data_IF_293202348328
#
_entry.id   IF_293202348328
#
_cell.length_a   1.000
_cell.length_b   1.000
_cell.length_c   1.000
_cell.angle_alpha   90.00
_cell.angle_beta   90.00
_cell.angle_gamma   90.00
#
_symmetry.space_group_name_H-M   'P 1'
#
loop_
_entity.id
_entity.type
_entity.pdbx_description
1 polymer ?
#
# COMPACT_ATOMS: atom_id res chain seq x y z
N UNK A 1 22.66 -1.77 3.19
CA UNK A 1 21.23 -1.29 4.42
C UNK A 1 20.12 -1.84 3.81
N UNK A 2 19.39 -1.97 4.99
CA UNK A 2 17.73 -2.55 5.04
C UNK A 2 17.12 -1.95 4.78
N UNK A 3 16.22 -2.02 3.57
CA UNK A 3 15.39 -1.45 2.95
C UNK A 3 14.33 -0.80 3.88
N UNK A 4 13.82 0.82 3.37
CA UNK A 4 12.34 1.15 3.81
C UNK A 4 11.28 0.95 3.35
N UNK A 5 10.56 0.18 3.32
CA UNK A 5 9.14 0.10 3.19
C UNK A 5 8.24 1.28 3.75
N UNK A 6 7.21 2.29 2.73
CA UNK A 6 6.26 2.60 3.58
C UNK A 6 5.15 1.64 2.92
N UNK A 7 4.08 1.31 4.37
CA UNK A 7 2.97 0.82 4.13
C UNK A 7 2.01 1.54 4.46
N UNK A 8 1.34 1.21 3.40
CA UNK A 8 0.08 1.93 3.32
C UNK A 8 -1.49 1.12 3.42
N UNK A 9 -2.23 1.47 4.48
CA UNK A 9 -3.42 1.06 4.62
C UNK A 9 -4.58 1.73 4.24
N UNK A 10 -5.03 1.27 2.89
CA UNK A 10 -6.26 1.51 2.19
C UNK A 10 -7.69 1.63 3.08
N UNK A 11 -7.15 0.98 4.29
CA UNK A 11 -8.68 1.06 5.49
C UNK A 11 -8.32 1.88 6.43
N UNK A 12 -9.63 2.54 6.96
CA UNK A 12 -9.77 3.73 8.03
C UNK A 12 -10.42 3.01 9.01
N UNK A 13 -10.18 1.83 8.90
CA UNK A 13 -11.00 1.07 9.83
C UNK A 13 -9.86 0.55 11.60
N UNK A 14 -9.80 1.01 12.34
CA UNK A 14 -8.71 0.55 12.87
C UNK A 14 -8.40 -0.70 13.08
N UNK A 15 -9.12 -1.78 13.36
CA UNK A 15 -9.12 -3.57 13.48
C UNK A 15 -9.49 -3.78 12.11
N UNK A 16 -9.08 -3.42 10.84
CA UNK A 16 -9.00 -3.98 9.28
C UNK A 16 -8.32 -5.22 9.60
N UNK A 17 -8.98 -5.97 8.25
CA UNK A 17 -8.04 -7.13 7.81
C UNK A 17 -6.81 -6.35 7.22
N UNK A 18 -6.95 -5.51 6.53
CA UNK A 18 -5.67 -4.89 5.92
C UNK A 18 -4.60 -4.29 6.56
N UNK A 19 -5.33 -3.82 7.57
CA UNK A 19 -3.89 -3.94 8.91
C UNK A 19 -3.80 -4.65 9.28
N UNK A 20 -4.00 -5.99 9.71
CA UNK A 20 -3.56 -6.94 10.26
C UNK A 20 -2.74 -7.87 9.43
N UNK A 21 -2.94 -7.92 8.11
CA UNK A 21 -1.57 -8.40 7.06
C UNK A 21 -0.80 -7.62 6.53
N UNK A 22 -0.75 -5.97 7.31
CA UNK A 22 0.57 -5.32 7.29
C UNK A 22 1.56 -5.46 8.50
N UNK A 23 0.75 -5.62 9.33
CA UNK A 23 1.35 -5.76 10.96
C UNK A 23 2.10 -7.73 10.77
N UNK A 24 1.35 -7.85 10.01
CA UNK A 24 2.06 -9.53 10.18
C UNK A 24 3.37 -9.59 9.39
N UNK A 25 3.52 -8.65 8.26
CA UNK A 25 4.46 -8.87 6.77
C UNK A 25 5.04 -7.89 7.37
N UNK A 26 5.32 -7.08 8.38
CA UNK A 26 6.29 -6.23 9.14
C UNK A 26 7.13 -6.92 10.13
N UNK A 27 5.87 -7.46 10.95
CA UNK A 27 6.42 -9.09 12.18
C UNK A 27 7.64 -9.93 11.76
N UNK A 28 6.92 -10.58 10.20
CA UNK A 28 7.76 -11.90 9.61
C UNK A 28 8.89 -11.23 8.42
N UNK A 29 9.46 -10.05 8.73
CA UNK A 29 10.07 -9.54 7.81
C UNK A 29 11.20 -8.32 8.42
N UNK A 30 10.82 -8.00 9.72
CA UNK A 30 11.35 -7.62 10.44
C UNK A 30 12.91 -6.86 10.72
N UNK A 31 13.20 -8.86 9.97
CA UNK A 31 15.08 -9.01 9.53
C UNK A 31 15.50 -8.54 8.37
N UNK A 32 14.81 -8.12 7.57
CA UNK A 32 14.95 -8.00 5.74
C UNK A 32 14.16 -6.39 5.78
N UNK A 33 14.02 -5.51 6.34
CA UNK A 33 13.25 -4.23 6.07
C UNK A 33 12.69 -3.68 6.81
N UNK A 34 12.41 -2.32 7.32
CA UNK A 34 12.21 -1.66 7.94
C UNK A 34 10.55 -1.19 7.33
N UNK A 35 9.69 -0.89 8.36
CA UNK A 35 8.48 -0.73 7.73
C UNK A 35 8.08 0.40 8.21
N UNK A 36 7.54 2.19 7.48
CA UNK A 36 6.74 2.59 8.31
C UNK A 36 5.33 2.46 7.57
N UNK A 37 4.19 1.94 8.68
CA UNK A 37 2.93 1.91 8.89
C UNK A 37 2.50 3.14 9.21
N UNK A 38 1.92 3.50 7.25
CA UNK A 38 0.69 4.41 7.31
C UNK A 38 -0.53 4.32 7.50
N UNK A 39 -1.06 4.42 8.41
CA UNK A 39 -3.14 4.39 9.12
C UNK A 39 -3.35 5.34 9.00
N UNK A 40 -3.13 6.87 9.01
CA UNK A 40 -3.23 7.76 8.88
C UNK A 40 -4.28 8.45 7.80
N UNK A 41 -4.59 7.79 7.08
CA UNK A 41 -5.25 8.03 5.44
C UNK A 41 -5.86 9.18 5.53
N UNK A 42 -7.49 8.95 6.62
CA UNK A 42 -7.92 9.66 6.63
C UNK A 42 -7.69 11.33 7.10
N UNK A 43 -6.69 11.42 7.63
CA UNK A 43 -6.02 12.83 7.94
C UNK A 43 -5.80 13.71 6.51
N UNK A 44 -5.83 12.94 5.85
CA UNK A 44 -5.29 13.95 4.27
C UNK A 44 -6.76 14.52 4.00
N UNK A 45 -6.62 15.95 3.96
CA UNK A 45 -7.76 16.63 3.22
C UNK A 45 -8.05 16.14 1.68
N UNK A 46 -9.35 16.49 1.69
CA UNK A 46 -9.33 16.14 -0.16
C UNK A 46 -8.48 16.74 -1.31
N UNK A 47 -8.21 15.59 -2.01
CA UNK A 47 -7.35 16.42 -3.03
C UNK A 47 -7.75 18.13 -3.58
N UNK A 48 -7.07 18.88 -3.59
CA UNK A 48 -6.99 20.24 -4.50
C UNK A 48 -5.85 20.75 -5.11
N UNK A 49 -5.67 20.67 -6.66
CA UNK A 49 -4.73 21.50 -7.14
C UNK A 49 -3.81 22.49 -6.95
N UNK A 50 -4.95 23.54 -6.13
CA UNK A 50 -4.68 25.27 -5.45
C UNK A 50 -3.93 24.98 -4.49
N UNK A 51 -3.89 24.07 -3.56
CA UNK A 51 -3.36 23.49 -2.20
C UNK A 51 -1.52 23.04 -2.33
N UNK A 52 -1.18 22.75 -3.83
CA UNK A 52 0.19 22.73 -4.31
C UNK A 52 1.09 23.69 -3.82
N UNK A 53 2.23 23.38 -3.30
CA UNK A 53 3.31 24.23 -3.00
C UNK A 53 3.54 24.56 -1.66
N UNK A 54 3.46 25.99 -2.12
CA UNK A 54 3.65 26.89 -0.98
C UNK A 54 2.48 26.99 0.77
N UNK A 55 1.20 26.38 -0.45
CA UNK A 55 0.06 26.09 0.74
C UNK A 55 -0.34 24.70 1.00
N UNK A 56 0.69 23.81 0.94
CA UNK A 56 0.24 22.55 1.44
C UNK A 56 -0.16 21.80 2.71
N UNK A 57 -1.08 21.26 2.31
CA UNK A 57 -0.97 20.94 3.93
C UNK A 57 -0.50 19.85 4.69
N UNK A 58 -0.24 20.25 6.08
CA UNK A 58 0.78 19.38 6.79
C UNK A 58 0.93 17.80 6.64
N UNK A 59 -0.83 17.45 6.67
CA UNK A 59 -0.42 15.71 6.76
C UNK A 59 0.15 15.59 5.44
N UNK A 60 -0.45 16.42 4.10
CA UNK A 60 -0.08 16.06 2.63
C UNK A 60 1.65 16.05 2.24
N UNK A 61 2.63 16.82 3.13
CA UNK A 61 3.44 17.02 3.68
C UNK A 61 4.35 15.94 4.19
N UNK A 62 3.79 14.96 5.20
CA UNK A 62 4.13 14.34 5.95
C UNK A 62 4.15 13.08 5.04
N UNK A 63 3.26 13.12 4.18
CA UNK A 63 2.55 11.94 3.36
C UNK A 63 3.71 11.66 2.35
N UNK A 64 3.83 12.93 1.75
CA UNK A 64 4.88 12.71 0.70
C UNK A 64 6.15 12.73 1.06
N UNK A 65 6.91 13.19 2.45
CA UNK A 65 8.01 13.12 2.72
C UNK A 65 8.06 11.22 3.19
N UNK A 66 7.61 10.84 3.65
CA UNK A 66 7.02 9.20 4.13
C UNK A 66 7.29 8.31 2.38
N UNK A 67 6.85 8.84 1.56
CA UNK A 67 7.01 7.98 0.30
C UNK A 67 8.60 8.62 -0.23
N UNK A 68 8.96 9.86 -0.25
CA UNK A 68 10.08 9.63 -0.71
C UNK A 68 11.09 9.00 0.04
N UNK A 69 11.40 9.04 1.45
CA UNK A 69 12.20 8.55 2.46
C UNK A 69 12.13 6.95 2.12
N UNK A 70 10.88 6.29 1.60
CA UNK A 70 10.76 4.78 1.45
C UNK A 70 12.25 4.36 0.22
N UNK A 71 12.14 3.15 0.05
CA UNK A 71 12.94 2.45 -0.79
C UNK A 71 11.83 2.30 -1.46
N UNK A 72 10.53 1.46 -0.81
CA UNK A 72 9.25 0.66 -1.59
C UNK A 72 7.95 1.41 -1.34
N UNK A 73 7.04 1.05 -1.92
CA UNK A 73 5.35 1.55 -1.22
C UNK A 73 5.11 -0.06 -1.17
N UNK A 74 4.38 -0.37 -0.10
CA UNK A 74 3.26 -1.80 -0.45
C UNK A 74 1.92 -1.14 0.21
N UNK A 75 1.02 -1.40 -0.78
CA UNK A 75 -0.58 -1.20 -0.24
C UNK A 75 -1.51 -2.19 0.23
N UNK A 76 -2.20 -1.73 1.18
CA UNK A 76 -2.79 -3.29 1.44
C UNK A 76 -4.26 -2.31 1.24
N UNK A 77 -5.20 -2.88 0.87
CA UNK A 77 -6.56 -1.87 0.44
C UNK A 77 -7.72 -3.12 0.44
N UNK A 78 -8.84 -2.63 0.77
CA UNK A 78 -10.37 -3.78 0.72
C UNK A 78 -10.77 -3.04 -0.18
N UNK A 79 -12.16 -3.55 -0.85
CA UNK A 79 -12.86 -2.99 -2.03
C UNK A 79 -14.20 -2.60 -1.80
N UNK A 80 -14.38 -1.47 -1.94
CA UNK A 80 -15.85 -0.96 -1.11
C UNK A 80 -16.61 -0.60 -2.91
N UNK A 81 -17.74 -0.57 -2.70
CA UNK A 81 -18.69 -1.08 -4.11
C UNK A 81 -18.01 -1.03 -5.25
N UNK A 82 -17.46 -1.89 -5.72
CA UNK A 82 -16.51 -2.10 -6.66
C UNK A 82 -15.29 -1.54 -6.90
N UNK A 83 -14.85 -0.74 -5.83
CA UNK A 83 -13.71 0.29 -6.37
C UNK A 83 -12.90 0.25 -4.94
N UNK A 84 -11.61 0.75 -5.04
CA UNK A 84 -10.52 0.98 -3.95
C UNK A 84 -11.63 2.20 -2.80
N UNK A 85 -11.49 1.91 -2.16
CA UNK A 85 -11.31 2.88 -0.74
C UNK A 85 -11.73 4.60 -1.34
N UNK A 86 -12.69 5.61 -1.01
CA UNK A 86 -12.16 6.93 -1.25
C UNK A 86 -11.15 8.02 -0.24
N UNK A 87 -10.85 7.37 0.49
CA UNK A 87 -9.56 7.48 1.23
C UNK A 87 -8.37 7.23 0.66
N UNK A 88 -8.26 6.04 0.45
CA UNK A 88 -7.17 5.37 -0.95
C UNK A 88 -7.55 6.58 -1.94
N UNK A 89 -7.94 6.58 -2.46
CA UNK A 89 -8.31 7.09 -4.02
C UNK A 89 -7.38 8.68 -3.96
N UNK A 90 -8.17 9.14 -2.94
CA UNK A 90 -7.83 10.91 -2.83
C UNK A 90 -6.47 10.93 -2.01
N UNK A 91 -5.90 9.58 -1.47
CA UNK A 91 -4.37 9.99 -1.15
C UNK A 91 -3.71 9.60 -2.51
N UNK A 92 -3.76 8.68 -3.71
CA UNK A 92 -3.16 8.70 -4.58
C UNK A 92 -3.15 9.80 -5.75
N UNK A 93 -4.58 10.70 -5.56
CA UNK A 93 -4.68 11.70 -6.46
C UNK A 93 -3.64 13.02 -6.05
N UNK A 94 -3.30 13.01 -4.01
CA UNK A 94 -2.33 13.87 -3.89
C UNK A 94 -0.88 14.10 -4.68
N UNK A 95 -0.50 12.67 -5.07
CA UNK A 95 0.52 12.05 -6.08
C UNK A 95 0.93 12.56 -7.04
N UNK A 96 -0.34 13.11 -7.97
CA UNK A 96 -0.76 13.50 -9.52
C UNK A 96 0.25 14.60 -9.83
N UNK A 97 0.56 15.04 -9.57
CA UNK A 97 1.16 16.45 -9.93
C UNK A 97 2.70 16.25 -9.23
N UNK A 98 3.53 15.34 -8.43
CA UNK A 98 4.83 14.84 -8.21
C UNK A 98 5.46 13.47 -8.76
N UNK A 99 6.69 13.47 -8.78
CA UNK A 99 7.58 12.03 -9.52
C UNK A 99 7.34 11.03 -8.26
N UNK A 100 6.83 11.41 -7.25
CA UNK A 100 7.54 10.55 -5.74
C UNK A 100 7.15 8.95 -5.62
N UNK A 101 6.19 8.75 -7.20
CA UNK A 101 5.99 7.30 -7.41
C UNK A 101 7.00 6.70 -8.76
N UNK A 102 7.40 8.27 -9.01
CA UNK A 102 7.76 7.51 -10.67
C UNK A 102 9.18 6.56 -10.49
N UNK A 103 8.77 5.46 -11.23
CA UNK A 103 10.00 4.08 -10.87
C UNK A 103 10.32 3.85 -9.74
N UNK A 104 9.39 3.93 -8.52
CA UNK A 104 9.79 3.50 -7.61
C UNK A 104 8.97 1.91 -7.22
N UNK A 105 9.63 1.19 -6.66
CA UNK A 105 9.11 -0.03 -6.45
C UNK A 105 7.78 -0.02 -5.69
N UNK A 106 6.49 -0.61 -5.98
CA UNK A 106 5.19 -0.55 -5.92
C UNK A 106 4.95 -2.52 -5.83
N UNK A 107 4.24 -2.59 -4.58
CA UNK A 107 3.28 -3.99 -4.77
C UNK A 107 2.10 -3.44 -4.10
N UNK A 108 1.08 -3.80 -4.11
CA UNK A 108 -0.63 -3.94 -3.87
C UNK A 108 -1.44 -5.09 -3.36
N UNK A 109 -1.77 -5.47 -2.62
CA UNK A 109 -2.75 -6.43 -1.93
C UNK A 109 -4.03 -5.97 -1.95
N UNK A 110 -5.04 -6.21 -2.63
CA UNK A 110 -6.53 -6.41 -2.41
C UNK A 110 -7.26 -7.59 -1.49
N UNK A 111 -7.49 -7.06 -0.37
CA UNK A 111 -7.47 -7.85 0.39
C UNK A 111 -9.42 -7.56 0.81
N UNK A 112 -10.32 -8.71 0.22
CA UNK A 112 -11.73 -7.92 0.12
C UNK A 112 -12.63 -9.26 0.37
N UNK A 113 -13.86 -9.60 0.42
CA UNK A 113 -14.64 -10.78 0.06
C UNK A 113 -14.96 -11.13 -1.13
N UNK A 114 -14.99 -9.98 -2.49
CA UNK A 114 -14.43 -10.24 -3.92
C UNK A 114 -13.05 -9.26 -4.58
N UNK A 115 -13.21 -7.83 -4.65
CA UNK A 115 -11.74 -7.45 -4.82
C UNK A 115 -11.66 -7.41 -6.40
N UNK A 116 -11.84 -7.98 -7.46
CA UNK A 116 -11.44 -7.99 -8.83
C UNK A 116 -11.31 -6.78 -9.18
N UNK A 117 -12.35 -6.64 -8.96
CA UNK A 117 -12.29 -4.94 -9.93
C UNK A 117 -11.74 -3.59 -8.73
N UNK A 118 -11.26 -3.73 -8.02
CA UNK A 118 -10.40 -2.81 -7.12
C UNK A 118 -9.25 -3.02 -7.81
N UNK A 119 -8.92 -4.55 -8.02
CA UNK A 119 -7.56 -4.88 -8.33
C UNK A 119 -7.23 -4.37 -9.92
N UNK A 120 -8.09 -4.38 -10.84
CA UNK A 120 -8.32 -3.68 -12.39
C UNK A 120 -8.20 -2.49 -11.86
N UNK A 121 -8.61 -1.70 -11.12
CA UNK A 121 -8.58 -0.60 -11.03
C UNK A 121 -7.51 0.70 -10.35
N UNK A 122 -6.65 -0.20 -9.61
CA UNK A 122 -6.26 0.22 -8.47
C UNK A 122 -4.35 0.02 -9.32
N UNK A 123 -4.59 -1.19 -10.42
CA UNK A 123 -3.55 -1.41 -10.87
C UNK A 123 -3.15 -0.25 -12.27
N UNK A 124 -4.34 -0.06 -13.05
CA UNK A 124 -4.36 1.23 -14.40
C UNK A 124 -4.04 2.44 -13.26
N UNK A 125 -4.45 2.83 -12.19
CA UNK A 125 -3.98 3.70 -11.21
C UNK A 125 -2.35 3.88 -10.95
N UNK A 126 -1.94 2.77 -10.20
CA UNK A 126 -0.60 2.55 -10.07
C UNK A 126 0.59 2.84 -11.53
N UNK A 127 0.04 2.13 -12.40
CA UNK A 127 0.80 2.15 -13.68
C UNK A 127 1.03 3.52 -14.05
N UNK A 128 -0.16 4.22 -14.17
CA UNK A 128 -0.14 5.67 -14.48
C UNK A 128 0.70 6.65 -13.63
N UNK A 129 0.81 6.57 -12.27
CA UNK A 129 1.47 7.45 -11.11
C UNK A 129 3.02 6.73 -10.84
N UNK A 130 3.20 5.95 -11.40
CA UNK A 130 4.17 4.81 -11.75
C UNK A 130 5.80 4.91 -12.74
N UNK A 131 4.63 5.76 -14.16
CA UNK A 131 5.05 5.46 -15.34
C UNK A 131 5.68 4.35 -16.08
N UNK A 132 5.37 3.16 -15.32
CA UNK A 132 5.61 1.75 -15.64
C UNK A 132 4.37 0.62 -14.95
N UNK A 133 4.34 -0.16 -16.00
CA UNK A 133 4.00 -1.79 -15.59
C UNK A 133 4.19 -2.01 -14.01
N UNK A 134 3.26 -2.54 -13.33
CA UNK A 134 3.79 -3.20 -11.90
C UNK A 134 3.70 -4.70 -12.65
N UNK A 135 4.78 -5.49 -12.23
CA UNK A 135 5.20 -6.82 -12.05
C UNK A 135 3.90 -7.66 -11.55
N UNK A 136 3.47 -8.53 -12.34
CA UNK A 136 2.61 -10.17 -11.94
C UNK A 136 2.22 -10.46 -10.40
N UNK A 137 3.96 -10.23 -9.84
CA UNK A 137 4.33 -10.82 -8.69
C UNK A 137 4.52 -9.90 -7.88
N UNK A 138 4.19 -8.48 -7.93
CA UNK A 138 3.46 -7.13 -6.63
C UNK A 138 2.38 -6.72 -6.77
N UNK A 139 1.45 -8.07 -7.31
CA UNK A 139 0.06 -7.93 -7.09
C UNK A 139 -0.93 -8.69 -6.68
N UNK A 140 -1.50 -8.87 -5.64
CA UNK A 140 -2.07 -9.85 -4.67
C UNK A 140 -3.81 -9.94 -4.54
N UNK A 141 -4.43 -10.70 -4.66
CA UNK A 141 -5.60 -10.53 -4.61
C UNK A 141 -5.81 -11.67 -3.49
N UNK A 142 -6.63 -11.32 -2.14
CA UNK A 142 -6.94 -11.91 -1.42
C UNK A 142 -8.33 -11.92 -1.31
N UNK A 143 -9.19 -12.99 -1.96
CA UNK A 143 -10.62 -13.28 -1.77
C UNK A 143 -11.06 -13.49 -0.47
N UNK A 144 -12.54 -13.56 0.06
CA UNK A 144 -13.06 -13.97 0.96
C UNK A 144 -11.83 -13.96 2.67
N UNK A 145 -11.42 -12.75 2.52
CA UNK A 145 -10.54 -11.91 3.54
C UNK A 145 -10.80 -12.46 5.05
N UNK A 146 -12.02 -12.34 5.19
CA UNK A 146 -12.67 -12.87 6.22
C UNK A 146 -12.24 -13.84 7.66
N UNK A 147 -12.39 -15.39 6.28
CA UNK A 147 -11.80 -16.07 7.03
C UNK A 147 -10.50 -16.46 6.30
N UNK A 148 -9.38 -15.93 6.70
CA UNK A 148 -8.05 -15.55 5.98
C UNK A 148 -7.62 -15.44 6.82
N UNK A 149 -8.17 -14.58 8.16
CA UNK A 149 -7.47 -13.95 9.47
C UNK A 149 -7.92 -14.95 10.48
N UNK A 150 -6.68 -15.35 11.10
CA UNK A 150 -7.11 -16.32 12.24
C UNK A 150 -8.06 -15.63 13.54
N UNK A 151 -8.46 -16.45 14.01
CA UNK A 151 -9.09 -15.82 15.27
C UNK A 151 -8.48 -14.92 16.09
N UNK A 152 -7.32 -15.33 16.37
CA UNK A 152 -6.32 -14.49 16.99
C UNK A 152 -6.65 -13.13 16.48
N UNK A 153 -6.71 -12.63 15.28
CA UNK A 153 -7.28 -11.44 14.96
C UNK A 153 -5.46 -10.93 14.53
N UNK A 154 -4.74 -11.89 14.55
CA UNK A 154 -3.23 -11.32 14.18
C UNK A 154 -2.23 -12.10 13.75
N UNK A 155 -3.21 -13.48 13.19
CA UNK A 155 -2.43 -14.61 12.27
C UNK A 155 -3.49 -14.09 11.07
N UNK A 156 -2.12 -14.41 9.94
CA UNK A 156 -3.04 -15.16 8.30
C UNK A 156 -3.15 -16.60 8.78
N UNK A 157 -3.84 -16.86 7.54
CA UNK A 157 -3.99 -18.60 7.10
C UNK A 157 -2.81 -18.71 6.66
N UNK A 158 -2.00 -20.18 6.88
CA UNK A 158 -1.19 -20.45 6.44
C UNK A 158 -0.84 -20.21 4.60
N UNK A 159 -1.76 -20.45 3.97
CA UNK A 159 -1.47 -20.64 2.30
C UNK A 159 -1.60 -19.04 1.89
N UNK A 160 -2.60 -18.21 2.49
CA UNK A 160 -2.58 -16.54 2.11
C UNK A 160 -1.03 -16.42 2.68
N UNK A 161 -0.35 -16.50 4.08
CA UNK A 161 0.59 -16.06 4.13
C UNK A 161 1.47 -16.31 3.61
N UNK A 162 1.38 -17.80 2.69
CA UNK A 162 3.02 -18.42 2.12
C UNK A 162 2.89 -16.79 1.10
N UNK A 163 1.19 -16.41 0.11
CA UNK A 163 1.31 -16.00 -0.97
C UNK A 163 1.93 -14.31 -0.72
N UNK A 164 1.58 -14.06 0.41
CA UNK A 164 2.34 -12.64 0.91
C UNK A 164 3.81 -12.45 1.13
N UNK A 165 4.28 -13.68 1.39
CA UNK A 165 6.03 -13.68 1.40
C UNK A 165 6.00 -13.59 0.31
N UNK A 166 6.22 -14.10 -0.66
CA UNK A 166 6.46 -14.56 -2.24
C UNK A 166 6.22 -13.28 -2.79
N UNK A 167 4.77 -12.38 -2.41
CA UNK A 167 5.04 -10.89 -3.37
C UNK A 167 5.67 -9.71 -2.40
N UNK A 168 6.42 -10.00 -0.90
CA UNK A 168 7.26 -9.27 -0.28
C UNK A 168 8.75 -9.40 -0.49
N UNK A 169 8.63 -10.70 -0.90
CA UNK A 169 9.87 -11.22 -1.67
C UNK A 169 10.75 -10.55 -2.58
N UNK A 170 9.35 -10.45 -4.03
CA UNK A 170 9.32 -10.01 -4.94
C UNK A 170 9.61 -8.59 -4.78
N UNK A 171 9.19 -7.79 -4.21
CA UNK A 171 9.34 -6.42 -3.64
C UNK A 171 10.94 -5.66 -3.29
N UNK A 172 11.04 -6.88 -2.54
CA UNK A 172 12.56 -6.48 -1.94
C UNK A 172 13.51 -6.54 -3.10
N UNK A 173 13.14 -7.63 -3.93
CA UNK A 173 14.43 -7.47 -4.99
C UNK A 173 14.44 -5.85 -5.75
N UNK A 174 13.61 -5.79 -5.72
CA UNK A 174 13.53 -4.64 -6.69
C UNK A 174 14.09 -3.06 -6.02
N UNK A 175 13.86 -3.41 -4.57
CA UNK A 175 14.17 -2.19 -4.02
C UNK A 175 16.05 -2.53 -3.84
N UNK A 176 16.45 -2.02 -5.00
CA UNK A 176 18.14 -1.21 -5.16
C UNK A 176 18.23 0.35 -3.75
N UNK A 177 19.21 -0.53 -2.81
CA UNK A 177 19.69 0.83 -1.64
C UNK A 177 20.22 2.24 -2.49
N UNK A 178 19.42 2.96 -2.53
CA UNK A 178 20.00 4.45 -3.14
C UNK A 178 21.15 4.33 -2.39
N UNK A 179 21.99 4.29 -3.47
CA UNK A 179 23.80 4.64 -2.96
C UNK A 179 23.97 6.06 -2.82
#
# INVERSE_FOLDING_TARGET
MIPKILAISGSTRSHSSNGIILRSIEAQFSDQATFDLFEAIDALPHFNPELEGETLPAPVADFYRRIEEADAVLICTPEYVFSMPGALKNALEWTVATTLLSHKPIAFIVASSSGAKTMESLDLVLETLKQEPLPDSHKLLIQGVGSKILPDRKTVEPATNEALKNLVKALLKDCVPIG
#
